data_IF_030753858190
#
_entry.id   IF_030753858190
#
_cell.length_a   1.000
_cell.length_b   1.000
_cell.length_c   1.000
_cell.angle_alpha   90.00
_cell.angle_beta   90.00
_cell.angle_gamma   90.00
#
_symmetry.space_group_name_H-M   'P 1'
#
loop_
_entity.id
_entity.type
_entity.pdbx_description
1 polymer ?
#
# COMPACT_ATOMS: atom_id res chain seq x y z
N UNK A 1 -4.97 10.28 86.80
CA UNK A 1 -5.74 10.95 86.27
C UNK A 1 -6.08 11.04 84.78
N UNK A 2 -7.55 11.13 84.11
CA UNK A 2 -7.88 10.46 83.19
C UNK A 2 -7.91 11.71 81.68
N UNK A 3 -7.37 11.14 80.41
CA UNK A 3 -7.97 11.84 79.55
C UNK A 3 -7.12 10.82 78.19
N UNK A 4 -8.42 10.31 77.42
CA UNK A 4 -8.61 9.53 76.13
C UNK A 4 -8.99 10.77 75.32
N UNK A 5 -8.20 11.29 74.33
CA UNK A 5 -9.11 11.60 73.24
C UNK A 5 -8.38 10.63 71.85
N UNK A 6 -9.65 10.29 71.07
CA UNK A 6 -9.78 9.77 70.02
C UNK A 6 -9.45 11.16 69.37
N UNK A 7 -9.04 10.35 67.76
CA UNK A 7 -9.93 10.31 66.51
C UNK A 7 -9.21 10.29 65.12
N UNK A 8 -9.28 9.52 64.72
CA UNK A 8 -9.25 9.13 63.29
C UNK A 8 -8.13 9.28 62.20
N UNK A 9 -7.79 7.64 61.88
CA UNK A 9 -7.21 7.43 60.76
C UNK A 9 -7.71 8.25 59.43
N UNK A 10 -7.03 8.92 58.26
CA UNK A 10 -7.14 9.21 57.48
C UNK A 10 -6.62 8.15 56.64
N UNK A 11 -7.41 7.63 55.88
CA UNK A 11 -6.91 6.68 54.02
C UNK A 11 -6.91 7.80 52.62
N UNK A 12 -5.70 7.87 52.66
CA UNK A 12 -5.14 8.45 51.50
C UNK A 12 -5.29 7.36 50.50
N UNK A 13 -6.65 7.40 50.28
CA UNK A 13 -6.23 6.58 48.35
C UNK A 13 -5.72 7.19 47.26
N UNK A 14 -3.91 6.92 46.99
CA UNK A 14 -3.88 7.60 45.97
C UNK A 14 -4.58 7.16 45.07
N UNK A 15 -5.42 7.67 44.31
CA UNK A 15 -5.56 7.61 42.60
C UNK A 15 -4.52 7.58 41.70
N UNK A 16 -3.80 6.44 41.46
CA UNK A 16 -3.12 6.36 40.26
C UNK A 16 -3.34 6.25 38.99
N UNK A 17 -3.22 7.59 38.59
CA UNK A 17 -3.87 8.16 37.38
C UNK A 17 -2.83 7.26 36.21
N UNK A 18 -3.09 6.20 35.14
CA UNK A 18 -2.76 5.37 34.10
C UNK A 18 -2.43 6.47 33.35
N UNK A 19 -1.47 7.29 33.15
CA UNK A 19 -1.21 7.76 31.70
C UNK A 19 -1.49 6.61 30.68
N UNK A 20 -1.97 6.42 30.17
CA UNK A 20 -2.48 5.68 28.82
C UNK A 20 -1.52 6.64 27.48
N UNK A 21 0.04 6.13 27.67
CA UNK A 21 0.70 6.76 26.70
C UNK A 21 0.23 6.62 25.35
N UNK A 22 -0.94 7.17 24.78
CA UNK A 22 -1.50 7.03 23.40
C UNK A 22 -0.07 7.42 22.60
N UNK A 23 0.95 6.59 22.04
CA UNK A 23 2.04 7.07 21.22
C UNK A 23 0.87 7.30 19.64
N UNK A 24 1.05 8.42 19.46
CA UNK A 24 0.63 8.67 17.95
C UNK A 24 1.43 7.36 17.09
N UNK A 25 0.17 6.39 16.69
CA UNK A 25 1.35 5.55 15.56
C UNK A 25 1.60 6.29 14.24
N UNK A 26 2.90 6.53 14.56
CA UNK A 26 2.84 7.43 12.67
C UNK A 26 3.43 6.11 11.65
N UNK A 27 2.18 6.34 11.33
CA UNK A 27 2.49 5.72 9.86
C UNK A 27 3.81 5.96 9.46
N UNK A 28 4.64 5.20 9.12
CA UNK A 28 6.10 5.49 8.36
C UNK A 28 5.66 5.78 7.07
N UNK A 29 5.98 7.29 7.55
CA UNK A 29 5.81 8.77 6.10
C UNK A 29 6.57 7.72 5.08
N UNK A 30 6.39 7.10 4.18
CA UNK A 30 7.17 6.37 2.81
C UNK A 30 7.32 7.60 2.05
N UNK A 31 8.16 8.97 2.51
CA UNK A 31 8.69 9.97 1.10
C UNK A 31 8.76 9.28 0.47
N UNK A 32 8.50 10.30 -0.88
CA UNK A 32 8.73 10.00 -2.17
C UNK A 32 10.32 10.02 -2.60
N UNK A 33 11.11 9.88 -1.63
CA UNK A 33 12.63 10.61 -1.68
C UNK A 33 13.26 9.27 -2.02
N UNK A 34 13.27 8.50 -2.56
CA UNK A 34 13.68 6.93 -2.31
C UNK A 34 13.59 6.78 -4.11
N UNK A 35 12.64 7.58 -4.50
CA UNK A 35 12.85 7.27 -5.68
C UNK A 35 13.53 8.41 -6.78
N UNK A 36 14.36 7.68 -7.64
CA UNK A 36 14.91 8.61 -8.68
C UNK A 36 14.60 9.61 -9.40
N UNK A 37 14.91 10.54 -9.58
CA UNK A 37 13.78 11.60 -10.67
C UNK A 37 13.26 10.60 -12.28
N UNK A 38 14.22 9.95 -12.72
CA UNK A 38 14.06 8.96 -13.88
C UNK A 38 12.70 8.21 -13.13
N UNK A 39 12.94 7.30 -12.48
CA UNK A 39 12.04 6.74 -11.78
C UNK A 39 10.41 7.54 -11.43
N UNK A 40 10.57 8.27 -10.92
CA UNK A 40 9.30 9.58 -10.68
C UNK A 40 8.98 9.35 -12.38
N UNK A 41 9.69 9.54 -13.08
CA UNK A 41 8.85 10.54 -14.02
C UNK A 41 8.15 9.16 -14.91
N UNK A 42 8.90 8.18 -14.87
CA UNK A 42 8.44 6.70 -15.73
C UNK A 42 7.19 6.24 -14.42
N UNK A 43 6.90 6.62 -13.26
CA UNK A 43 5.85 6.24 -12.86
C UNK A 43 4.77 7.30 -13.03
N UNK A 44 4.89 8.49 -13.13
CA UNK A 44 3.79 9.84 -13.45
C UNK A 44 3.31 9.57 -14.70
N UNK A 45 4.10 8.76 -15.96
CA UNK A 45 3.72 8.58 -17.10
C UNK A 45 2.62 7.29 -17.24
N UNK A 46 3.23 6.40 -16.55
CA UNK A 46 2.46 5.12 -16.53
C UNK A 46 1.32 5.20 -15.65
N UNK A 47 1.16 5.85 -14.75
CA UNK A 47 0.33 6.08 -14.03
C UNK A 47 -1.16 7.18 -14.45
N UNK A 48 -0.94 8.04 -15.01
CA UNK A 48 -1.52 8.92 -15.15
C UNK A 48 -1.53 10.17 -14.49
N UNK A 49 -0.33 10.78 -13.70
CA UNK A 49 -0.22 11.23 -12.38
C UNK A 49 0.31 12.92 -13.03
N UNK A 50 0.07 13.54 -12.37
CA UNK A 50 0.28 15.03 -12.81
C UNK A 50 0.66 15.86 -11.54
N UNK A 51 2.25 16.20 -11.39
CA UNK A 51 2.51 16.74 -9.69
C UNK A 51 2.75 18.05 -10.25
N UNK A 52 2.83 19.35 -9.46
CA UNK A 52 3.37 20.44 -9.55
C UNK A 52 4.79 20.63 -9.42
N UNK A 53 5.48 21.26 -10.57
CA UNK A 53 6.76 21.55 -10.17
C UNK A 53 7.22 22.51 -9.31
N UNK A 54 6.17 23.20 -8.88
CA UNK A 54 6.46 24.32 -7.84
C UNK A 54 6.27 23.54 -6.72
N UNK A 55 6.02 22.79 -6.00
CA UNK A 55 5.54 22.06 -5.23
C UNK A 55 5.02 20.13 -5.76
N UNK A 56 6.69 19.69 -5.42
CA UNK A 56 6.83 17.99 -5.87
C UNK A 56 5.96 17.29 -5.49
N UNK A 57 5.25 17.63 -3.85
CA UNK A 57 4.22 16.64 -3.48
C UNK A 57 2.60 16.89 -3.79
N UNK A 58 2.52 17.98 -4.20
CA UNK A 58 0.74 18.26 -5.26
C UNK A 58 0.82 17.80 -6.37
N UNK A 59 0.94 16.08 -6.01
CA UNK A 59 0.09 15.52 -7.46
C UNK A 59 -1.41 15.36 -7.35
N UNK A 60 -1.75 14.72 -8.85
CA UNK A 60 -3.40 14.73 -8.94
C UNK A 60 -3.22 13.77 -10.18
N UNK A 61 -4.41 12.71 -10.30
CA UNK A 61 -4.92 11.82 -11.14
C UNK A 61 -5.83 11.97 -12.00
N UNK A 62 -6.35 11.53 -12.47
CA UNK A 62 -7.83 11.95 -13.30
C UNK A 62 -8.31 13.25 -13.99
N UNK A 63 -9.33 13.81 -14.19
CA UNK A 63 -9.13 14.82 -14.99
C UNK A 63 -9.85 16.19 -14.23
N UNK A 64 -8.46 17.11 -14.43
CA UNK A 64 -9.03 18.51 -13.78
C UNK A 64 -9.56 19.38 -14.48
N UNK A 65 -9.66 18.90 -15.31
CA UNK A 65 -10.32 20.54 -16.23
C UNK A 65 -12.03 20.07 -15.36
N UNK A 66 -12.73 18.91 -15.55
CA UNK A 66 -13.78 18.80 -15.20
C UNK A 66 -14.20 18.78 -13.29
N UNK A 67 -12.73 18.69 -12.90
CA UNK A 67 -12.62 18.71 -11.38
C UNK A 67 -13.12 17.02 -10.93
N UNK A 68 -12.87 16.30 -11.38
CA UNK A 68 -13.01 14.88 -11.24
C UNK A 68 -11.73 14.12 -11.80
N UNK A 69 -11.22 14.41 -10.33
CA UNK A 69 -9.36 14.14 -10.06
C UNK A 69 -9.14 13.89 -8.71
N UNK A 70 -8.35 12.81 -8.35
CA UNK A 70 -7.98 12.71 -7.09
C UNK A 70 -6.93 13.65 -6.52
N UNK A 71 -6.58 13.58 -5.42
CA UNK A 71 -5.28 13.97 -5.09
C UNK A 71 -4.15 12.51 -5.07
N UNK A 72 -2.72 12.59 -5.13
CA UNK A 72 -2.42 11.43 -5.34
C UNK A 72 -0.90 11.33 -4.51
N UNK A 73 -0.67 10.38 -3.58
CA UNK A 73 0.57 10.29 -2.93
C UNK A 73 1.53 9.63 -3.59
N UNK A 74 2.68 9.47 -4.07
CA UNK A 74 3.52 8.99 -4.06
C UNK A 74 4.55 8.33 -3.04
N UNK A 75 4.34 6.67 -3.09
CA UNK A 75 5.36 6.01 -2.74
C UNK A 75 6.68 5.58 -3.29
N UNK A 76 6.95 5.35 -2.45
CA UNK A 76 8.56 4.44 -2.64
C UNK A 76 9.01 3.66 -3.46
N UNK A 77 10.15 3.24 -4.18
CA UNK A 77 10.72 1.90 -4.73
C UNK A 77 10.20 0.70 -4.03
N UNK A 78 9.99 -0.08 -4.97
CA UNK A 78 9.08 -1.24 -4.64
C UNK A 78 10.43 -2.48 -4.31
N UNK A 79 11.81 -1.79 -4.15
CA UNK A 79 12.94 -2.40 -3.33
C UNK A 79 13.66 -2.18 -2.08
N UNK A 80 13.66 -1.45 -1.86
CA UNK A 80 14.31 0.07 -1.01
C UNK A 80 13.69 0.20 -0.16
N UNK A 81 12.15 0.52 0.19
CA UNK A 81 10.94 0.70 0.80
C UNK A 81 9.70 0.24 0.50
N UNK A 82 9.40 -1.19 0.14
CA UNK A 82 8.27 -1.38 -0.56
C UNK A 82 7.12 -1.66 0.74
N UNK A 83 6.33 -0.61 0.17
CA UNK A 83 5.06 -0.92 0.71
C UNK A 83 4.08 -1.62 0.30
N UNK A 84 3.44 -3.36 0.76
CA UNK A 84 3.01 -4.36 -0.04
C UNK A 84 1.57 -4.33 0.38
N UNK A 85 0.84 -4.46 -0.78
CA UNK A 85 -0.21 -5.20 -0.28
C UNK A 85 -1.05 -6.37 -0.90
N UNK A 86 -1.75 -7.22 -0.98
CA UNK A 86 -2.77 -8.06 -1.43
C UNK A 86 -3.76 -7.76 -2.09
N UNK A 87 -4.37 -8.08 -3.38
CA UNK A 87 -5.73 -8.36 -3.59
C UNK A 87 -6.73 -9.65 -2.96
N UNK A 88 -7.87 -8.88 -2.93
CA UNK A 88 -8.85 -9.98 -2.18
C UNK A 88 -9.03 -10.93 -3.11
N UNK A 89 -9.89 -11.92 -1.98
CA UNK A 89 -10.10 -13.44 -2.36
C UNK A 89 -10.81 -13.25 -4.03
N UNK A 90 -11.05 -12.14 -4.98
CA UNK A 90 -11.20 -12.11 -6.23
C UNK A 90 -10.54 -11.67 -7.27
N UNK A 91 -10.59 -11.97 -8.47
CA UNK A 91 -9.86 -11.57 -9.48
C UNK A 91 -10.14 -10.31 -9.40
N UNK A 92 -9.46 -9.02 -10.02
CA UNK A 92 -9.43 -7.94 -10.35
C UNK A 92 -9.00 -7.24 -11.45
N UNK A 93 -9.69 -6.38 -12.03
CA UNK A 93 -9.16 -5.47 -13.54
C UNK A 93 -8.13 -4.55 -12.60
N UNK A 94 -6.73 -4.47 -13.86
CA UNK A 94 -5.59 -3.76 -13.74
C UNK A 94 -6.01 -2.30 -14.68
N UNK A 95 -6.37 -1.24 -13.93
CA UNK A 95 -6.82 0.18 -14.68
C UNK A 95 -5.71 0.90 -15.26
N UNK A 96 -5.97 1.50 -16.35
CA UNK A 96 -4.61 2.46 -16.79
C UNK A 96 -4.77 3.79 -15.70
N UNK A 97 -6.04 4.26 -15.70
CA UNK A 97 -6.12 5.43 -15.19
C UNK A 97 -7.54 5.17 -13.85
N UNK A 98 -7.06 5.93 -12.80
CA UNK A 98 -8.05 6.47 -11.84
C UNK A 98 -9.51 5.96 -12.45
N UNK A 99 -10.51 5.82 -11.52
CA UNK A 99 -11.99 5.92 -11.95
C UNK A 99 -12.34 7.30 -11.95
N UNK A 100 -12.82 7.73 -12.81
CA UNK A 100 -13.83 9.12 -13.20
C UNK A 100 -15.15 9.02 -13.49
N UNK A 101 -16.14 9.71 -13.29
CA UNK A 101 -17.74 9.98 -13.81
C UNK A 101 -17.93 9.67 -15.17
N UNK A 102 -18.62 8.49 -15.12
CA UNK A 102 -18.51 7.51 -16.16
C UNK A 102 -17.47 6.48 -16.91
N UNK A 103 -16.52 6.59 -15.98
CA UNK A 103 -15.69 5.87 -16.91
C UNK A 103 -14.77 4.77 -15.73
N UNK A 104 -14.53 3.87 -15.47
CA UNK A 104 -13.62 2.50 -14.80
C UNK A 104 -12.09 3.35 -15.11
N UNK A 105 -12.24 3.40 -16.47
CA UNK A 105 -10.78 3.82 -16.91
C UNK A 105 -10.21 2.02 -18.01
N UNK A 106 -9.81 2.10 -18.69
CA UNK A 106 -9.07 1.14 -19.62
C UNK A 106 -8.50 0.15 -18.62
N UNK A 107 -8.71 -0.79 -19.00
CA UNK A 107 -8.08 -2.34 -18.54
C UNK A 107 -6.85 -2.33 -18.68
N UNK A 108 -5.87 -2.66 -18.40
CA UNK A 108 -4.44 -3.48 -19.02
C UNK A 108 -3.95 -4.79 -18.84
N UNK A 109 -4.92 -4.88 -17.56
CA UNK A 109 -5.40 -6.94 -17.81
C UNK A 109 -5.84 -6.83 -16.33
N UNK A 110 -5.63 -8.23 -16.12
CA UNK A 110 -6.42 -8.89 -14.69
C UNK A 110 -5.61 -9.28 -13.61
N UNK A 111 -5.98 -9.19 -12.31
CA UNK A 111 -5.09 -9.86 -11.55
C UNK A 111 -5.94 -10.92 -10.92
N UNK A 112 -4.39 -12.13 -10.11
CA UNK A 112 -5.29 -13.23 -9.86
C UNK A 112 -5.72 -13.05 -8.09
N UNK A 113 -6.52 -13.74 -7.84
CA UNK A 113 -7.23 -13.44 -6.03
C UNK A 113 -5.91 -13.87 -5.09
N UNK A 114 -6.00 -13.28 -4.31
CA UNK A 114 -4.51 -13.19 -3.55
C UNK A 114 -3.34 -12.86 -3.83
N UNK A 115 -2.80 -12.16 -5.16
CA UNK A 115 -1.92 -11.69 -5.76
C UNK A 115 -1.17 -10.38 -4.87
N UNK A 116 0.05 -10.88 -5.07
CA UNK A 116 1.20 -9.76 -3.86
C UNK A 116 1.39 -8.38 -4.86
N UNK A 117 1.62 -7.57 -4.59
CA UNK A 117 1.48 -6.43 -5.28
C UNK A 117 2.40 -5.13 -4.20
N UNK A 118 3.23 -4.37 -4.56
CA UNK A 118 4.22 -3.23 -4.51
C UNK A 118 2.81 -2.00 -5.05
N UNK A 119 2.61 -1.21 -4.02
CA UNK A 119 1.93 0.17 -3.92
C UNK A 119 3.02 1.15 -4.39
N UNK A 120 2.64 1.89 -5.15
CA UNK A 120 3.57 2.99 -5.78
C UNK A 120 2.81 4.65 -5.92
N UNK A 121 1.53 4.55 -5.69
CA UNK A 121 0.56 5.71 -5.16
C UNK A 121 -0.68 5.37 -4.64
N UNK A 122 -0.99 6.44 -4.17
CA UNK A 122 -2.59 5.96 -3.78
C UNK A 122 -2.94 7.24 -4.22
N UNK A 123 -4.43 7.21 -5.04
CA UNK A 123 -5.01 8.13 -5.21
C UNK A 123 -6.08 8.31 -3.64
N UNK A 124 -6.40 9.66 -3.00
CA UNK A 124 -7.36 9.96 -2.00
C UNK A 124 -8.19 10.97 -2.34
N UNK A 125 -9.01 10.66 -1.70
CA UNK A 125 -10.37 12.07 -1.87
C UNK A 125 -10.25 12.37 0.16
N UNK A 126 -9.73 13.66 0.00
CA UNK A 126 -9.29 14.32 1.38
C UNK A 126 -8.40 13.27 1.97
N UNK A 127 -8.84 12.52 3.28
CA UNK A 127 -7.55 11.52 3.98
C UNK A 127 -7.60 10.62 3.37
N UNK A 128 -8.90 10.01 2.80
CA UNK A 128 -9.26 8.38 2.72
C UNK A 128 -8.61 7.98 1.39
N UNK A 129 -7.81 7.01 1.47
CA UNK A 129 -7.51 6.48 -0.04
C UNK A 129 -8.69 5.67 -0.58
N UNK A 130 -9.05 5.79 -1.81
CA UNK A 130 -9.66 5.52 -3.06
C UNK A 130 -9.12 4.19 -4.11
N UNK A 131 -7.84 4.49 -4.18
CA UNK A 131 -7.93 3.74 -5.01
C UNK A 131 -6.47 3.84 -5.58
N UNK A 132 -5.19 2.30 -5.32
CA UNK A 132 -3.84 2.15 -5.47
C UNK A 132 -3.25 2.37 -6.46
N UNK A 133 -2.33 2.73 -6.87
CA UNK A 133 -1.55 2.22 -8.21
C UNK A 133 -0.80 1.38 -7.76
N UNK A 134 -0.79 -0.33 -8.18
CA UNK A 134 -0.03 -1.13 -7.65
C UNK A 134 0.97 -1.74 -9.00
N UNK A 135 2.10 -2.72 -8.06
CA UNK A 135 3.12 -3.36 -9.70
C UNK A 135 2.72 -4.74 -9.19
N UNK A 136 1.96 -5.44 -9.91
CA UNK A 136 1.98 -6.90 -9.46
C UNK A 136 3.23 -7.62 -9.49
N UNK A 137 3.63 -8.38 -8.45
CA UNK A 137 5.25 -9.06 -8.21
C UNK A 137 5.02 -10.47 -8.65
N UNK A 138 6.02 -11.49 -8.80
CA UNK A 138 5.32 -12.59 -9.25
C UNK A 138 5.32 -13.16 -7.71
N UNK A 139 4.53 -14.65 -7.77
CA UNK A 139 4.04 -15.54 -6.73
C UNK A 139 5.19 -16.24 -6.30
N UNK A 140 5.94 -16.52 -7.32
CA UNK A 140 6.89 -17.24 -7.11
C UNK A 140 7.87 -17.06 -5.99
N UNK A 141 8.18 -18.22 -5.36
CA UNK A 141 8.54 -17.95 -4.01
C UNK A 141 10.39 -17.47 -4.55
N UNK A 142 10.61 -16.66 -3.31
CA UNK A 142 12.16 -16.83 -3.48
C UNK A 142 13.37 -17.89 -3.05
N UNK A 143 14.38 -17.71 -3.39
CA UNK A 143 15.44 -18.71 -2.88
C UNK A 143 15.45 -19.29 -1.96
N UNK A 144 14.55 -18.77 -1.23
CA UNK A 144 14.73 -19.69 0.42
C UNK A 144 13.59 -20.03 0.93
N UNK A 145 13.03 -20.39 -0.22
CA UNK A 145 11.26 -20.94 -0.04
C UNK A 145 12.22 -22.41 -0.71
N UNK A 146 13.01 -23.03 -0.95
CA UNK A 146 13.60 -24.66 -1.44
C UNK A 146 13.16 -25.48 -0.29
N UNK A 147 12.17 -26.25 -0.86
CA UNK A 147 11.88 -27.28 -0.32
C UNK A 147 11.17 -27.61 0.92
N UNK A 148 11.04 -26.34 1.09
CA UNK A 148 9.45 -25.77 2.61
C UNK A 148 8.21 -26.12 2.26
N UNK A 149 7.44 -26.95 3.08
CA UNK A 149 5.86 -27.69 2.80
C UNK A 149 5.19 -26.36 2.43
N UNK A 150 5.35 -25.37 3.25
CA UNK A 150 4.68 -23.72 3.49
C UNK A 150 4.78 -22.69 1.78
N UNK A 151 5.83 -23.78 1.18
CA UNK A 151 6.25 -23.03 0.08
C UNK A 151 6.35 -23.39 -1.31
N UNK A 152 5.45 -24.65 -1.12
CA UNK A 152 4.80 -25.45 -2.31
C UNK A 152 3.85 -24.50 -3.28
N UNK A 153 4.57 -25.15 -4.70
CA UNK A 153 4.26 -23.72 -5.34
C UNK A 153 2.92 -24.09 -5.47
N UNK A 154 1.84 -22.95 -5.76
CA UNK A 154 0.84 -23.00 -6.28
C UNK A 154 0.18 -24.08 -7.14
N UNK A 155 -1.41 -24.23 -6.98
CA UNK A 155 -1.36 -24.89 -8.93
C UNK A 155 -1.48 -23.90 -9.88
N UNK A 156 -0.79 -23.94 -11.06
CA UNK A 156 -0.29 -22.96 -11.72
C UNK A 156 -1.88 -21.85 -11.88
N UNK A 157 -1.83 -20.73 -11.90
CA UNK A 157 -2.83 -19.93 -11.97
C UNK A 157 -3.64 -20.37 -13.39
N UNK A 158 -4.94 -19.49 -13.44
CA UNK A 158 -5.60 -19.58 -15.01
C UNK A 158 -5.09 -18.75 -16.21
N UNK A 159 -4.96 -19.30 -17.03
CA UNK A 159 -4.21 -18.92 -18.27
C UNK A 159 -3.96 -16.96 -18.66
N UNK A 160 -5.22 -16.27 -18.28
CA UNK A 160 -5.60 -15.23 -17.81
C UNK A 160 -4.29 -14.34 -17.40
N UNK A 161 -4.39 -15.06 -16.09
CA UNK A 161 -3.07 -14.17 -15.28
C UNK A 161 -2.00 -14.84 -15.44
N UNK A 162 -1.29 -15.82 -16.39
CA UNK A 162 -0.23 -16.32 -16.51
C UNK A 162 0.35 -15.44 -17.66
N UNK A 163 -0.42 -14.76 -18.71
CA UNK A 163 -0.21 -14.12 -20.02
C UNK A 163 -0.64 -12.78 -19.34
N UNK A 164 -0.78 -11.86 -17.91
CA UNK A 164 -1.11 -11.03 -17.55
C UNK A 164 0.62 -10.50 -16.90
N UNK A 165 0.90 -11.72 -16.24
CA UNK A 165 2.14 -11.55 -15.10
C UNK A 165 3.46 -12.37 -16.67
N UNK A 166 3.25 -12.41 -17.80
CA UNK A 166 4.62 -13.77 -18.14
C UNK A 166 5.84 -12.82 -18.80
N UNK A 167 5.69 -10.94 -18.72
CA UNK A 167 6.68 -10.33 -19.27
C UNK A 167 7.36 -10.31 -17.50
N UNK A 168 6.77 -10.08 -16.44
CA UNK A 168 7.37 -10.11 -15.06
C UNK A 168 8.20 -11.29 -14.41
N UNK A 169 9.90 -10.63 -14.52
CA UNK A 169 10.60 -10.88 -13.95
C UNK A 169 11.26 -10.40 -13.12
N UNK A 170 12.31 -10.95 -12.41
CA UNK A 170 13.45 -10.56 -11.24
C UNK A 170 14.48 -10.12 -11.95
N UNK A 171 14.78 -8.77 -11.75
CA UNK A 171 15.72 -7.99 -12.43
C UNK A 171 16.66 -7.61 -11.21
N UNK A 172 17.87 -7.81 -11.62
CA UNK A 172 18.83 -8.05 -10.96
C UNK A 172 19.55 -6.46 -10.37
N UNK A 173 18.69 -4.93 -11.26
CA UNK A 173 19.27 -4.01 -10.79
C UNK A 173 17.73 -3.15 -10.68
N UNK A 174 16.98 -3.56 -10.97
CA UNK A 174 15.26 -2.72 -10.89
C UNK A 174 14.67 -3.56 -9.91
N UNK A 175 15.14 -4.76 -9.34
CA UNK A 175 14.28 -5.77 -8.95
C UNK A 175 13.53 -6.52 -9.51
N UNK A 176 12.24 -6.15 -9.78
CA UNK A 176 11.25 -6.06 -10.99
C UNK A 176 11.14 -5.82 -12.07
N UNK A 177 11.22 -6.39 -13.35
CA UNK A 177 11.07 -5.85 -14.81
C UNK A 177 9.98 -6.57 -15.36
N UNK A 178 9.04 -5.62 -16.32
CA UNK A 178 7.95 -6.30 -17.04
C UNK A 178 6.87 -6.54 -16.27
N UNK A 179 7.02 -5.93 -14.94
CA UNK A 179 5.78 -6.20 -14.22
C UNK A 179 4.34 -5.99 -14.68
N UNK A 180 3.49 -6.25 -14.49
CA UNK A 180 1.79 -5.52 -14.70
C UNK A 180 1.65 -4.43 -14.02
N UNK A 181 0.97 -3.14 -14.25
CA UNK A 181 1.43 -2.10 -13.81
C UNK A 181 -0.63 -1.69 -13.42
N UNK A 182 -1.01 -0.75 -12.77
CA UNK A 182 -2.27 -0.52 -12.90
C UNK A 182 -2.74 0.31 -11.41
N UNK A 183 -3.92 1.16 -11.94
CA UNK A 183 -4.99 1.36 -10.83
C UNK A 183 -5.72 0.50 -10.37
N UNK A 184 -5.95 0.50 -9.15
CA UNK A 184 -7.10 -1.09 -8.38
C UNK A 184 -7.80 -0.12 -7.20
N UNK A 185 -9.62 -0.67 -6.90
CA UNK A 185 -9.78 0.03 -6.08
C UNK A 185 -9.42 -0.16 -4.99
N UNK A 186 -9.19 0.44 -3.42
CA UNK A 186 -8.70 -0.05 -2.13
C UNK A 186 -9.64 -0.61 -1.21
N UNK A 187 -11.06 -0.73 -1.89
CA UNK A 187 -11.38 -2.09 -1.44
C UNK A 187 -11.60 -3.11 -2.16
N UNK A 188 -10.53 -3.39 -3.22
CA UNK A 188 -10.58 -4.58 -3.95
C UNK A 188 -9.02 -5.42 -3.08
N UNK A 189 -8.15 -4.64 -2.25
CA UNK A 189 -7.24 -5.60 -1.90
C UNK A 189 -6.74 -4.79 -0.22
N UNK A 190 -5.76 -5.39 0.08
CA UNK A 190 -5.48 -5.28 1.77
C UNK A 190 -3.66 -4.51 1.52
N UNK A 191 -3.83 -3.48 2.06
CA UNK A 191 -2.75 -2.76 2.45
C UNK A 191 -1.94 -3.17 3.31
N UNK A 192 -0.71 -3.18 3.30
CA UNK A 192 0.60 -3.80 4.46
C UNK A 192 1.16 -2.58 5.05
N UNK A 193 0.56 -1.70 5.69
CA UNK A 193 1.36 -0.24 6.46
C UNK A 193 1.92 -0.77 7.00
N UNK A 194 2.16 -2.46 7.90
CA UNK A 194 3.04 -2.87 8.80
C UNK A 194 3.87 -3.36 8.37
N UNK A 195 4.39 -3.76 7.30
CA UNK A 195 4.84 -5.04 6.01
C UNK A 195 3.95 -6.41 6.66
N UNK A 196 4.47 -7.37 5.82
CA UNK A 196 3.69 -8.88 5.94
C UNK A 196 3.78 -9.25 7.35
N UNK A 197 2.28 -9.62 8.18
CA UNK A 197 2.48 -9.99 9.18
C UNK A 197 2.54 -11.47 9.16
N UNK A 198 3.53 -11.89 9.18
CA UNK A 198 3.65 -13.59 9.25
C UNK A 198 2.67 -13.85 10.49
N UNK A 199 1.72 -14.90 10.14
CA UNK A 199 1.30 -15.40 11.90
C UNK A 199 2.17 -16.13 12.57
N UNK A 200 2.71 -15.70 13.72
CA UNK A 200 3.23 -16.82 15.09
C UNK A 200 2.99 -17.80 15.20
#
# INVERSE_FOLDING_TARGET
>A
MTTLKKSLYGITIALSVMSLSSSPIWAASSNSGDLSAEERTELQQAAGITCDTSKSDACTAGNVESGDFYNVRIYGSCINAPYYGRINDKSITLRKGVATTGTDGKTEGTLAPNQLVCIKAVAQVNVTDTEYYVMALPMDYGPECKDEELCKKPQPLPKEHQSTMAKCQNDSQKGYAGCPQGWVFASEMEAYSNGLSFPQ
#
